data_IF_042253213965
#
_entry.id   IF_042253213965
#
_cell.length_a   1.000
_cell.length_b   1.000
_cell.length_c   1.000
_cell.angle_alpha   90.00
_cell.angle_beta   90.00
_cell.angle_gamma   90.00
#
_symmetry.space_group_name_H-M   'P 1'
#
loop_
_entity.id
_entity.type
_entity.pdbx_description
1 polymer ?
#
# COMPACT_ATOMS: atom_id res chain seq x y z
N UNK A 1 -30.21 36.97 39.50
CA UNK A 1 -30.67 36.62 40.84
C UNK A 1 -31.45 36.82 41.42
N UNK A 2 -32.36 35.98 41.19
CA UNK A 2 -33.74 35.22 42.34
C UNK A 2 -33.84 33.98 42.61
N UNK A 3 -34.33 34.10 44.38
CA UNK A 3 -34.52 32.51 45.20
C UNK A 3 -35.65 31.68 44.38
N UNK A 4 -35.49 30.95 44.79
CA UNK A 4 -36.66 29.73 45.62
C UNK A 4 -36.05 28.29 45.93
N UNK A 5 -36.35 28.39 47.51
CA UNK A 5 -36.14 27.15 48.37
C UNK A 5 -37.36 26.05 48.28
N UNK A 6 -36.59 24.86 48.57
CA UNK A 6 -37.77 24.36 49.56
C UNK A 6 -36.74 22.87 50.42
N UNK A 7 -37.03 22.84 51.57
CA UNK A 7 -36.57 21.89 52.71
C UNK A 7 -37.30 21.39 53.08
N UNK A 8 -36.82 20.24 54.56
CA UNK A 8 -37.57 19.37 55.27
C UNK A 8 -38.03 17.76 54.88
N UNK A 9 -37.25 17.11 55.80
CA UNK A 9 -37.38 16.63 56.26
C UNK A 9 -37.93 16.13 57.93
N UNK A 10 -38.44 14.60 58.33
CA UNK A 10 -38.94 14.54 59.27
C UNK A 10 -39.65 13.08 59.34
N UNK A 11 -39.73 12.38 60.23
CA UNK A 11 -40.05 11.15 60.85
C UNK A 11 -41.63 10.66 61.20
N UNK A 12 -42.10 10.07 61.94
CA UNK A 12 -42.73 9.19 62.74
C UNK A 12 -44.54 8.82 62.70
N UNK A 13 -44.84 7.71 62.75
CA UNK A 13 -46.08 6.65 63.80
C UNK A 13 -47.24 7.21 63.62
N UNK A 14 -47.87 5.94 62.81
CA UNK A 14 -48.74 5.54 63.92
C UNK A 14 -49.97 4.75 63.26
N UNK A 15 -50.18 3.61 63.39
CA UNK A 15 -51.36 2.53 64.10
C UNK A 15 -51.40 1.38 64.06
N UNK A 16 -52.93 0.50 64.96
CA UNK A 16 -52.65 -0.72 65.65
C UNK A 16 -54.18 -1.76 64.71
N UNK A 17 -53.89 -2.90 64.77
CA UNK A 17 -54.98 -4.00 65.19
C UNK A 17 -54.33 -5.06 65.05
N UNK A 18 -54.59 -6.30 66.23
CA UNK A 18 -55.73 -6.87 66.51
C UNK A 18 -56.26 -8.15 65.59
N UNK A 19 -57.05 -9.01 66.61
CA UNK A 19 -56.72 -9.55 68.09
C UNK A 19 -56.44 -11.33 67.86
N UNK A 20 -56.20 -11.87 68.82
CA UNK A 20 -56.54 -13.55 69.28
C UNK A 20 -55.27 -14.20 69.34
N UNK A 21 -55.40 -15.24 70.51
CA UNK A 21 -56.21 -15.39 71.67
C UNK A 21 -56.64 -16.56 71.68
N UNK A 22 -55.50 -17.78 72.53
CA UNK A 22 -56.42 -19.01 73.06
C UNK A 22 -55.18 -19.17 73.87
N UNK A 23 -55.39 -19.93 75.17
CA UNK A 23 -54.69 -20.13 76.23
C UNK A 23 -54.94 -22.01 76.27
N UNK A 24 -53.63 -22.52 76.51
CA UNK A 24 -53.82 -24.21 76.95
C UNK A 24 -52.64 -24.12 77.95
N UNK A 25 -53.06 -25.20 78.77
CA UNK A 25 -52.60 -25.17 79.99
C UNK A 25 -51.51 -25.97 80.42
N UNK A 26 -50.20 -26.22 80.20
CA UNK A 26 -48.67 -26.54 81.54
C UNK A 26 -48.16 -28.46 81.37
N UNK A 27 -47.67 -28.33 82.17
CA UNK A 27 -46.71 -29.28 82.68
C UNK A 27 -45.67 -30.33 82.35
N UNK A 28 -44.61 -30.11 82.66
CA UNK A 28 -43.17 -31.24 83.08
C UNK A 28 -43.01 -31.67 82.43
N UNK A 29 -41.34 -31.79 82.30
CA UNK A 29 -40.70 -33.01 81.29
C UNK A 29 -38.78 -32.47 81.86
N UNK A 30 -38.22 -32.49 82.38
CA UNK A 30 -36.91 -31.81 82.04
C UNK A 30 -35.98 -33.29 81.97
N UNK A 31 -35.61 -33.15 80.85
CA UNK A 31 -34.81 -34.46 80.17
C UNK A 31 -33.74 -33.54 79.57
N UNK A 32 -32.00 -34.55 79.57
CA UNK A 32 -30.88 -33.56 79.16
C UNK A 32 -30.84 -33.77 77.35
N UNK A 33 -31.22 -32.88 76.92
CA UNK A 33 -30.87 -32.87 75.44
C UNK A 33 -29.25 -33.34 75.06
N UNK A 34 -29.45 -34.66 74.81
CA UNK A 34 -28.10 -35.33 74.58
C UNK A 34 -27.12 -34.54 73.30
N UNK A 35 -26.87 -34.01 73.45
CA UNK A 35 -25.29 -33.28 72.16
C UNK A 35 -25.30 -34.37 71.08
N UNK A 36 -25.99 -34.11 70.26
CA UNK A 36 -25.87 -34.55 68.68
C UNK A 36 -24.72 -34.30 68.40
N UNK A 37 -23.58 -35.29 67.95
CA UNK A 37 -21.89 -35.02 67.28
C UNK A 37 -22.57 -33.96 66.52
N UNK A 38 -21.72 -32.99 66.16
CA UNK A 38 -22.05 -32.03 65.01
C UNK A 38 -21.01 -33.25 64.02
N UNK A 39 -21.45 -33.23 63.37
CA UNK A 39 -21.05 -34.48 62.05
C UNK A 39 -19.93 -33.14 61.11
N UNK A 40 -18.80 -34.09 61.18
CA UNK A 40 -17.91 -32.77 60.77
C UNK A 40 -18.22 -32.28 59.13
N UNK A 41 -16.97 -31.24 58.92
CA UNK A 41 -17.27 -30.05 58.31
C UNK A 41 -17.92 -30.69 56.41
N UNK A 42 -19.13 -30.20 56.28
CA UNK A 42 -19.46 -30.29 55.13
C UNK A 42 -18.74 -29.79 54.04
N UNK A 43 -18.35 -30.02 53.64
CA UNK A 43 -17.26 -29.77 52.46
C UNK A 43 -18.37 -29.71 51.36
N UNK A 44 -18.58 -28.22 50.45
CA UNK A 44 -19.21 -28.12 49.83
C UNK A 44 -19.05 -28.90 48.71
N UNK A 45 -20.37 -29.62 47.66
CA UNK A 45 -19.80 -30.53 46.85
C UNK A 45 -19.39 -29.51 45.63
N UNK A 46 -18.29 -29.92 45.29
CA UNK A 46 -17.57 -29.29 44.03
C UNK A 46 -17.95 -29.68 42.95
N UNK A 47 -18.65 -28.83 41.94
CA UNK A 47 -19.16 -29.25 40.49
C UNK A 47 -18.15 -29.32 39.72
N UNK A 48 -18.28 -29.36 38.01
CA UNK A 48 -17.46 -29.23 36.68
C UNK A 48 -16.87 -27.38 37.02
N UNK A 49 -15.79 -27.26 36.09
CA UNK A 49 -15.53 -25.86 36.45
C UNK A 49 -15.64 -25.18 34.85
N UNK A 50 -15.96 -24.11 34.55
CA UNK A 50 -16.86 -23.86 33.41
C UNK A 50 -15.39 -23.93 32.26
N UNK A 51 -15.83 -23.85 30.89
CA UNK A 51 -15.11 -24.01 29.76
C UNK A 51 -14.80 -23.30 28.79
N UNK A 52 -13.88 -23.05 28.14
CA UNK A 52 -14.06 -21.89 26.62
C UNK A 52 -14.18 -23.04 25.58
N UNK A 53 -14.81 -22.78 24.32
CA UNK A 53 -14.42 -23.59 23.46
C UNK A 53 -14.88 -22.52 21.77
N UNK A 54 -14.37 -22.84 21.15
CA UNK A 54 -13.70 -22.61 19.68
C UNK A 54 -12.92 -22.03 19.11
N UNK A 55 -12.45 -21.11 18.77
CA UNK A 55 -11.52 -19.92 17.86
C UNK A 55 -11.39 -18.24 17.62
N UNK A 56 -10.17 -17.84 18.20
CA UNK A 56 -9.57 -16.55 18.25
C UNK A 56 -9.54 -15.83 17.11
N UNK A 57 -9.80 -14.92 16.44
CA UNK A 57 -9.83 -14.00 15.20
C UNK A 57 -8.95 -13.01 15.56
N UNK A 58 -8.49 -12.82 14.36
CA UNK A 58 -7.25 -12.11 14.30
C UNK A 58 -7.94 -10.36 13.74
N UNK A 59 -7.49 -9.52 14.07
CA UNK A 59 -7.46 -8.01 13.62
C UNK A 59 -6.10 -7.35 12.98
N UNK A 60 -6.61 -7.13 12.05
CA UNK A 60 -5.70 -6.09 11.39
C UNK A 60 -5.31 -4.89 12.00
N UNK A 61 -3.92 -3.81 11.63
CA UNK A 61 -3.95 -2.65 12.45
C UNK A 61 -5.04 -1.42 11.46
N UNK A 62 -5.39 -0.71 12.78
CA UNK A 62 -6.99 -0.50 12.16
C UNK A 62 -8.20 -1.50 12.73
N UNK A 63 -8.10 -2.43 13.36
CA UNK A 63 -9.08 -3.01 14.26
C UNK A 63 -10.53 -3.38 13.35
N UNK A 64 -9.88 -3.69 11.76
CA UNK A 64 -10.85 -4.43 11.06
C UNK A 64 -10.66 -6.01 11.22
N UNK A 65 -11.02 -7.04 11.14
CA UNK A 65 -10.99 -8.76 10.43
C UNK A 65 -10.05 -8.69 10.13
N UNK A 66 -8.74 -9.55 10.55
CA UNK A 66 -7.86 -10.05 9.05
C UNK A 66 -8.81 -11.22 8.34
N UNK A 67 -9.05 -11.16 6.85
CA UNK A 67 -9.15 -12.55 6.45
C UNK A 67 -7.78 -13.27 5.60
N UNK A 68 -7.94 -14.27 4.96
CA UNK A 68 -7.30 -14.86 4.99
C UNK A 68 -6.88 -14.52 2.99
N UNK A 69 -5.48 -14.42 3.11
CA UNK A 69 -4.64 -13.84 2.10
C UNK A 69 -4.90 -12.18 1.55
N UNK A 70 -5.30 -11.77 2.65
CA UNK A 70 -5.38 -10.09 2.52
C UNK A 70 -4.12 -8.90 2.17
N UNK A 71 -4.47 -8.02 1.83
CA UNK A 71 -2.81 -7.11 1.54
C UNK A 71 -3.25 -6.66 2.61
N UNK A 72 -1.64 -5.95 3.43
CA UNK A 72 -1.31 -5.72 4.20
C UNK A 72 -0.57 -4.30 4.25
N UNK A 73 -1.01 -2.92 4.25
CA UNK A 73 0.38 -2.18 3.79
C UNK A 73 1.51 -1.80 4.55
N UNK A 74 2.64 -1.51 3.57
CA UNK A 74 4.03 -1.74 3.83
C UNK A 74 4.53 -1.55 4.99
N UNK A 75 3.87 -0.25 5.18
CA UNK A 75 3.88 1.17 6.38
C UNK A 75 3.36 0.64 7.34
N UNK A 76 2.51 -1.09 8.27
CA UNK A 76 2.30 -1.33 9.25
C UNK A 76 3.58 -2.38 9.66
N UNK A 77 3.21 -2.86 10.58
CA UNK A 77 3.64 -3.94 11.68
C UNK A 77 3.62 -4.92 11.68
N UNK A 78 4.22 -6.52 12.51
CA UNK A 78 3.58 -7.59 12.48
C UNK A 78 2.99 -6.92 13.77
N UNK A 79 3.87 -6.47 15.09
CA UNK A 79 3.60 -6.08 16.33
C UNK A 79 2.04 -5.37 16.93
N UNK A 80 1.35 -4.53 15.04
CA UNK A 80 0.23 -4.03 15.25
C UNK A 80 -1.07 -4.23 15.05
N UNK A 81 -0.84 -6.19 14.94
CA UNK A 81 -2.08 -6.91 14.88
C UNK A 81 -2.32 -7.12 16.15
N UNK A 82 -4.06 -7.17 16.22
CA UNK A 82 -4.93 -7.95 17.74
C UNK A 82 -5.52 -9.00 17.48
N UNK A 83 -5.97 -9.56 18.66
CA UNK A 83 -7.38 -9.89 18.99
C UNK A 83 -8.72 -9.52 18.56
N UNK A 84 -9.73 -10.36 18.24
CA UNK A 84 -10.66 -9.74 18.33
C UNK A 84 -11.41 -9.93 19.70
N UNK A 85 -12.92 -9.02 20.22
CA UNK A 85 -13.29 -9.16 21.21
C UNK A 85 -13.58 -11.08 21.18
N UNK A 86 -13.54 -11.21 22.36
CA UNK A 86 -13.57 -13.40 22.92
C UNK A 86 -15.37 -13.46 22.20
N UNK A 87 -16.13 -12.51 22.39
CA UNK A 87 -18.05 -12.39 22.31
C UNK A 87 -18.09 -12.91 20.90
N UNK A 88 -17.30 -12.80 19.55
CA UNK A 88 -17.44 -13.26 18.33
C UNK A 88 -16.49 -14.90 18.19
N UNK A 89 -17.06 -15.77 17.87
CA UNK A 89 -16.17 -17.13 17.71
C UNK A 89 -15.61 -18.14 19.16
N UNK A 90 -15.63 -17.40 20.36
CA UNK A 90 -15.40 -18.68 21.27
C UNK A 90 -16.80 -17.86 22.35
N UNK A 91 -17.20 -19.62 22.84
CA UNK A 91 -18.61 -20.13 23.50
C UNK A 91 -17.91 -19.84 25.39
N UNK A 92 -18.99 -19.98 26.14
CA UNK A 92 -18.77 -20.45 27.09
C UNK A 92 -19.49 -21.43 27.37
N UNK A 93 -18.83 -22.62 28.35
CA UNK A 93 -19.41 -23.88 28.19
C UNK A 93 -19.48 -24.21 29.49
N UNK A 94 -20.87 -25.10 30.48
CA UNK A 94 -20.33 -25.03 31.53
C UNK A 94 -21.43 -26.49 31.46
N UNK A 95 -20.88 -27.78 31.92
CA UNK A 95 -21.47 -28.74 32.62
C UNK A 95 -22.30 -29.59 33.32
N UNK A 96 -22.87 -28.42 34.28
CA UNK A 96 -23.58 -28.50 35.54
C UNK A 96 -24.64 -27.45 35.09
N UNK A 97 -24.79 -26.84 34.08
CA UNK A 97 -25.73 -25.94 34.00
C UNK A 97 -25.89 -23.98 34.82
N UNK A 98 -24.15 -24.00 34.84
CA UNK A 98 -24.15 -22.72 35.59
C UNK A 98 -24.52 -21.59 34.86
N UNK A 99 -24.82 -20.16 35.45
CA UNK A 99 -25.13 -18.98 34.89
C UNK A 99 -23.50 -18.36 34.67
N UNK A 100 -23.33 -17.77 33.55
CA UNK A 100 -22.21 -16.97 33.01
C UNK A 100 -22.03 -16.04 33.88
N UNK A 101 -20.91 -15.05 33.76
CA UNK A 101 -20.59 -13.80 34.36
C UNK A 101 -20.59 -13.00 33.66
N UNK A 102 -20.53 -11.48 34.01
CA UNK A 102 -20.02 -10.77 33.11
C UNK A 102 -18.92 -9.76 33.38
N UNK A 103 -18.02 -10.23 32.64
CA UNK A 103 -17.50 -10.64 31.83
C UNK A 103 -17.34 -12.08 32.23
N UNK A 104 -17.81 -13.17 31.32
CA UNK A 104 -17.74 -14.59 31.84
C UNK A 104 -16.43 -15.48 30.74
N UNK A 105 -15.87 -14.59 30.12
CA UNK A 105 -14.74 -14.81 29.43
C UNK A 105 -13.67 -13.65 29.11
N UNK A 106 -12.48 -14.57 29.29
CA UNK A 106 -11.27 -13.26 29.68
C UNK A 106 -10.33 -14.08 28.99
N UNK A 107 -9.12 -13.37 28.18
CA UNK A 107 -7.66 -13.52 27.93
C UNK A 107 -6.88 -13.29 29.20
N UNK A 108 -6.38 -14.58 29.22
CA UNK A 108 -5.42 -14.95 30.75
C UNK A 108 -4.19 -14.20 30.73
N UNK A 109 -3.71 -13.78 31.68
CA UNK A 109 -2.18 -12.78 32.22
C UNK A 109 -1.89 -13.57 31.96
N UNK A 110 -1.25 -14.77 31.15
CA UNK A 110 -0.39 -15.87 30.48
C UNK A 110 0.22 -15.10 29.20
N UNK A 111 -1.13 -14.20 28.92
CA UNK A 111 -0.25 -13.74 27.33
C UNK A 111 -0.70 -14.27 25.99
N UNK A 112 -0.53 -13.60 25.09
CA UNK A 112 -0.99 -14.08 23.88
C UNK A 112 0.28 -14.13 23.04
N UNK A 113 0.33 -15.68 22.67
CA UNK A 113 1.20 -15.95 21.47
C UNK A 113 0.95 -15.69 20.10
N UNK A 114 2.12 -15.07 19.46
CA UNK A 114 1.85 -14.80 18.03
C UNK A 114 3.01 -15.64 17.10
N UNK A 115 2.43 -16.89 16.27
CA UNK A 115 3.53 -17.53 15.03
C UNK A 115 3.39 -16.74 13.85
N UNK A 116 4.57 -16.07 13.19
CA UNK A 116 4.34 -15.37 12.63
C UNK A 116 5.97 -16.02 11.71
N UNK A 117 5.75 -16.07 10.34
CA UNK A 117 7.12 -17.17 9.58
C UNK A 117 6.58 -16.47 8.26
N UNK A 118 7.95 -15.96 7.58
CA UNK A 118 8.00 -16.14 6.32
C UNK A 118 8.47 -17.63 5.56
N UNK A 119 7.06 -18.26 5.14
CA UNK A 119 7.60 -19.90 4.63
C UNK A 119 7.37 -20.71 5.55
N UNK A 120 8.71 -21.26 6.22
CA UNK A 120 8.60 -22.40 6.96
C UNK A 120 9.51 -21.19 8.27
N UNK A 121 10.18 -20.13 8.06
CA UNK A 121 11.48 -19.20 8.84
C UNK A 121 10.36 -18.50 10.07
N UNK A 122 10.65 -18.64 11.54
CA UNK A 122 9.99 -17.42 12.04
C UNK A 122 10.63 -16.32 12.09
N UNK A 123 9.55 -15.15 11.60
CA UNK A 123 9.98 -13.74 12.20
C UNK A 123 10.92 -13.74 13.20
N UNK A 124 11.80 -12.66 12.88
CA UNK A 124 13.14 -12.31 14.26
C UNK A 124 12.31 -11.15 14.76
N UNK A 125 12.47 -10.88 16.16
CA UNK A 125 12.35 -9.71 17.17
C UNK A 125 11.95 -8.18 15.91
N UNK A 126 13.16 -8.14 15.49
CA UNK A 126 13.87 -7.11 14.45
C UNK A 126 12.73 -7.17 13.52
N UNK A 127 12.49 -7.65 13.22
CA UNK A 127 11.41 -7.64 11.71
C UNK A 127 9.94 -7.60 12.22
N UNK A 128 9.82 -8.05 13.60
CA UNK A 128 8.13 -8.18 14.13
C UNK A 128 7.68 -6.32 15.01
N UNK A 129 8.91 -5.15 15.50
CA UNK A 129 8.46 -4.20 15.21
C UNK A 129 9.09 -3.34 14.65
N UNK A 130 9.50 -3.62 13.22
CA UNK A 130 9.85 -2.82 11.87
C UNK A 130 8.54 -2.67 11.29
N UNK A 131 8.36 -2.20 10.02
CA UNK A 131 7.58 -1.93 9.22
C UNK A 131 7.97 -3.34 8.11
N UNK A 132 6.55 -3.67 7.45
CA UNK A 132 6.47 -4.94 6.74
C UNK A 132 7.36 -4.44 5.33
N UNK A 133 7.45 -2.87 5.00
CA UNK A 133 8.25 -2.63 3.71
C UNK A 133 9.89 -2.33 4.22
N UNK A 134 9.98 -2.76 4.98
CA UNK A 134 11.70 -2.62 5.32
C UNK A 134 12.51 -3.92 5.59
N UNK A 135 11.42 -4.86 5.55
CA UNK A 135 11.65 -6.23 5.34
C UNK A 135 11.47 -7.10 4.23
N UNK A 136 10.74 -7.33 3.74
CA UNK A 136 9.52 -7.68 2.54
C UNK A 136 9.38 -7.02 1.10
N UNK A 137 9.34 -7.87 0.30
CA UNK A 137 9.05 -7.25 -0.97
C UNK A 137 7.73 -7.21 -1.14
N UNK A 138 7.20 -6.03 -1.89
CA UNK A 138 5.68 -6.18 -2.71
C UNK A 138 5.58 -7.60 -3.09
N UNK A 139 4.04 -8.01 -2.27
CA UNK A 139 3.46 -9.41 -2.74
C UNK A 139 4.67 -10.81 -2.21
N UNK A 140 5.09 -10.46 -1.09
CA UNK A 140 6.01 -11.34 -0.13
C UNK A 140 4.69 -11.87 0.83
N UNK A 141 4.61 -13.30 0.66
CA UNK A 141 3.24 -13.71 1.69
C UNK A 141 3.69 -14.15 2.79
N UNK A 142 3.30 -13.80 3.99
CA UNK A 142 3.75 -14.37 5.40
C UNK A 142 2.84 -14.85 5.53
N UNK A 143 2.45 -15.76 6.73
CA UNK A 143 1.59 -16.44 7.73
C UNK A 143 2.12 -15.55 9.15
N UNK A 144 0.69 -15.65 9.75
CA UNK A 144 -0.05 -15.34 11.51
C UNK A 144 -0.67 -16.24 11.61
N UNK A 145 -0.32 -16.75 12.62
CA UNK A 145 -1.13 -17.64 14.04
C UNK A 145 -1.29 -16.93 15.28
N UNK A 146 -2.29 -16.40 16.21
CA UNK A 146 -2.19 -16.01 17.61
C UNK A 146 -2.90 -17.44 18.28
N UNK A 147 -2.08 -17.41 19.56
CA UNK A 147 -2.52 -18.80 20.43
C UNK A 147 -3.39 -17.56 21.92
N UNK A 148 -4.48 -18.23 22.66
CA UNK A 148 -4.59 -17.36 23.36
C UNK A 148 -4.94 -17.82 24.83
N UNK A 149 -4.84 -17.89 25.81
CA UNK A 149 -4.70 -18.40 27.13
C UNK A 149 -6.30 -17.85 27.30
N UNK A 150 -7.39 -18.44 27.59
CA UNK A 150 -8.93 -18.18 27.40
C UNK A 150 -9.17 -18.55 29.00
N UNK A 151 -9.81 -17.70 30.01
CA UNK A 151 -10.27 -18.19 31.16
C UNK A 151 -12.01 -18.18 31.68
N UNK A 152 -12.58 -18.63 31.75
CA UNK A 152 -14.32 -19.04 31.86
C UNK A 152 -14.33 -18.78 33.62
N UNK A 153 -15.08 -18.05 33.38
CA UNK A 153 -16.38 -17.54 34.92
C UNK A 153 -17.46 -17.60 34.61
N UNK A 154 -18.28 -18.56 35.34
CA UNK A 154 -19.95 -18.74 35.94
C UNK A 154 -20.11 -17.63 37.25
N UNK A 155 -21.16 -17.27 37.10
CA UNK A 155 -22.04 -16.42 38.28
C UNK A 155 -22.39 -17.41 39.90
N UNK A 156 -22.42 -18.73 38.98
CA UNK A 156 -23.09 -19.64 39.63
C UNK A 156 -21.82 -21.38 40.28
N UNK A 157 -22.19 -21.70 40.87
CA UNK A 157 -21.11 -23.31 41.02
C UNK A 157 -20.41 -23.03 42.17
N UNK A 158 -19.19 -24.04 41.99
CA UNK A 158 -18.30 -23.97 42.50
C UNK A 158 -17.40 -25.15 41.79
N UNK A 159 -16.35 -25.15 41.13
CA UNK A 159 -15.36 -24.01 41.12
C UNK A 159 -16.16 -22.63 40.02
N UNK A 160 -15.94 -21.30 40.31
CA UNK A 160 -16.86 -20.68 39.62
C UNK A 160 -15.94 -19.97 38.41
N UNK A 161 -14.27 -20.52 38.25
CA UNK A 161 -13.44 -20.35 37.43
C UNK A 161 -12.82 -20.76 37.18
N UNK A 162 -12.21 -21.26 35.41
CA UNK A 162 -11.92 -22.38 35.05
C UNK A 162 -10.06 -22.37 35.80
N UNK A 163 -10.22 -23.19 36.38
CA UNK A 163 -8.73 -23.37 37.46
C UNK A 163 -7.51 -23.06 36.04
N UNK A 164 -7.57 -24.12 34.80
CA UNK A 164 -6.42 -23.67 33.82
C UNK A 164 -7.03 -23.27 32.63
N UNK A 165 -6.45 -21.83 32.50
CA UNK A 165 -6.99 -20.94 31.07
C UNK A 165 -7.29 -22.57 29.88
N UNK A 166 -7.80 -22.29 28.98
CA UNK A 166 -8.05 -23.19 27.62
C UNK A 166 -7.01 -22.41 26.54
N UNK A 167 -6.18 -23.42 25.80
CA UNK A 167 -5.53 -22.15 24.96
C UNK A 167 -6.29 -22.47 23.88
N UNK A 168 -7.11 -21.08 23.24
CA UNK A 168 -7.73 -21.55 21.94
C UNK A 168 -6.93 -20.45 21.16
N UNK A 169 -7.04 -21.19 19.79
CA UNK A 169 -5.99 -20.86 18.26
C UNK A 169 -6.66 -20.09 17.28
N UNK A 170 -6.01 -19.52 16.68
CA UNK A 170 -6.89 -19.30 15.36
C UNK A 170 -6.69 -19.97 14.03
N UNK A 171 -6.86 -19.51 13.13
CA UNK A 171 -6.61 -20.39 11.84
C UNK A 171 -5.19 -19.62 11.45
N UNK A 172 -4.64 -20.07 10.48
CA UNK A 172 -3.17 -20.03 9.61
C UNK A 172 -4.42 -18.97 8.69
N UNK A 173 -3.69 -17.16 8.73
CA UNK A 173 -4.20 -16.51 7.76
C UNK A 173 -2.44 -16.16 6.78
N UNK A 174 -2.88 -16.16 5.86
CA UNK A 174 -1.79 -15.54 4.45
C UNK A 174 -1.92 -13.93 4.48
N UNK A 175 -0.57 -13.35 4.45
CA UNK A 175 -0.42 -12.21 4.77
C UNK A 175 0.18 -11.12 3.48
N UNK A 176 -0.64 -10.31 2.91
CA UNK A 176 0.73 -9.95 1.70
C UNK A 176 1.03 -8.89 1.42
N UNK A 177 2.33 -8.60 1.94
CA UNK A 177 2.74 -7.34 1.97
C UNK A 177 2.48 -6.45 0.52
N UNK A 178 2.08 -5.42 0.74
CA UNK A 178 1.16 -3.87 0.00
C UNK A 178 2.42 -2.99 0.01
N UNK A 179 3.73 -3.75 -0.78
CA UNK A 179 4.80 -1.97 -0.45
C UNK A 179 4.90 -1.67 -2.21
N UNK A 180 4.20 -1.36 -3.05
CA UNK A 180 4.37 -1.29 -4.14
C UNK A 180 5.69 -0.29 -4.74
N UNK A 181 6.79 -1.31 -5.60
CA UNK A 181 7.57 -0.31 -6.31
C UNK A 181 7.73 1.05 -6.60
N UNK A 182 8.61 1.97 -6.51
CA UNK A 182 7.99 3.18 -6.79
C UNK A 182 7.83 3.74 -8.44
N UNK A 183 6.56 4.38 -8.72
CA UNK A 183 6.54 4.20 -9.94
C UNK A 183 7.85 4.90 -10.95
N UNK A 184 7.79 3.98 -12.33
CA UNK A 184 9.01 4.25 -13.04
C UNK A 184 8.41 5.02 -14.53
N UNK A 185 9.30 5.88 -15.28
CA UNK A 185 9.14 6.10 -16.74
C UNK A 185 9.86 4.67 -17.67
N UNK A 186 9.38 4.06 -17.89
CA UNK A 186 9.61 3.06 -19.25
C UNK A 186 10.28 3.86 -20.89
N UNK A 187 11.36 3.54 -21.37
CA UNK A 187 11.29 4.26 -23.02
C UNK A 187 11.85 3.17 -23.43
N UNK A 188 11.89 2.29 -24.59
CA UNK A 188 12.27 1.48 -25.13
C UNK A 188 13.30 0.72 -24.82
N UNK A 189 12.51 -0.62 -24.05
CA UNK A 189 13.54 -1.42 -23.03
C UNK A 189 14.12 -0.95 -22.31
N UNK A 190 13.85 0.37 -21.77
CA UNK A 190 15.16 0.59 -20.61
C UNK A 190 13.62 1.81 -19.00
N UNK A 191 14.11 1.28 -18.41
CA UNK A 191 13.18 2.30 -17.17
C UNK A 191 14.33 3.08 -16.66
N UNK A 192 13.98 4.28 -16.49
CA UNK A 192 14.31 5.04 -15.91
C UNK A 192 13.43 6.21 -13.98
N UNK A 193 13.75 6.45 -13.33
CA UNK A 193 12.93 6.82 -11.91
C UNK A 193 12.48 7.67 -12.61
N UNK A 194 11.24 7.86 -12.07
CA UNK A 194 10.18 9.15 -11.48
C UNK A 194 10.45 10.11 -12.07
N UNK A 195 11.51 10.69 -11.03
CA UNK A 195 12.17 11.97 -10.61
C UNK A 195 13.54 12.39 -11.35
N UNK A 196 13.96 11.37 -12.31
CA UNK A 196 15.09 11.12 -12.73
C UNK A 196 15.37 12.16 -13.99
N UNK A 197 14.35 13.47 -14.29
CA UNK A 197 14.86 14.68 -14.97
C UNK A 197 14.63 14.02 -16.56
N UNK A 198 14.30 12.73 -17.08
CA UNK A 198 14.10 12.20 -18.46
C UNK A 198 12.31 13.01 -18.45
N UNK A 199 12.45 13.13 -19.90
CA UNK A 199 13.05 13.74 -20.81
C UNK A 199 13.92 14.95 -20.41
N UNK A 200 14.53 15.67 -21.38
CA UNK A 200 15.66 16.77 -21.51
C UNK A 200 15.59 17.03 -23.32
N UNK A 201 14.83 15.87 -23.83
CA UNK A 201 14.94 15.82 -25.54
C UNK A 201 13.80 15.61 -25.61
N UNK A 202 13.18 16.25 -26.93
CA UNK A 202 12.37 15.45 -27.67
C UNK A 202 11.95 15.41 -29.17
N UNK A 203 11.08 14.89 -30.19
CA UNK A 203 10.84 15.13 -31.61
C UNK A 203 9.66 14.69 -31.59
N UNK A 204 8.54 14.69 -32.70
CA UNK A 204 7.63 14.67 -32.62
C UNK A 204 7.44 12.51 -32.74
N UNK A 205 6.29 11.93 -32.51
CA UNK A 205 6.24 10.67 -32.50
C UNK A 205 6.64 9.95 -31.62
N UNK A 206 7.90 10.70 -30.14
CA UNK A 206 8.67 10.04 -29.02
C UNK A 206 7.75 9.82 -27.82
N UNK A 207 7.67 8.24 -27.79
CA UNK A 207 6.87 8.06 -26.79
C UNK A 207 7.12 7.66 -25.70
N UNK A 208 6.79 7.53 -24.70
CA UNK A 208 7.59 6.96 -23.39
C UNK A 208 6.04 6.13 -22.18
N UNK A 209 6.12 5.51 -21.33
CA UNK A 209 4.98 4.46 -20.61
C UNK A 209 5.44 5.17 -19.48
N UNK A 210 4.42 5.51 -18.32
CA UNK A 210 4.36 5.44 -17.19
C UNK A 210 4.06 4.02 -16.38
N UNK A 211 4.95 3.27 -15.66
CA UNK A 211 4.74 2.24 -14.85
C UNK A 211 4.49 2.42 -13.74
N UNK A 212 2.85 2.70 -13.10
CA UNK A 212 2.57 3.03 -11.85
C UNK A 212 2.71 2.00 -10.69
N UNK A 213 3.15 0.66 -11.05
CA UNK A 213 3.51 -0.16 -9.97
C UNK A 213 5.01 -0.21 -10.11
N UNK A 214 5.81 0.07 -10.44
CA UNK A 214 7.25 0.51 -10.90
C UNK A 214 7.54 -0.94 -11.87
N UNK A 215 7.24 -1.69 -12.78
CA UNK A 215 7.38 -2.88 -12.55
C UNK A 215 6.50 -2.84 -14.90
N UNK A 216 5.37 -2.74 -14.69
CA UNK A 216 4.75 -2.47 -15.98
C UNK A 216 3.26 -1.80 -16.24
N UNK A 217 3.04 -1.56 -17.15
CA UNK A 217 1.59 -1.13 -17.59
C UNK A 217 0.21 -1.35 -16.90
N UNK A 218 0.60 -2.75 -15.56
CA UNK A 218 -0.92 -2.89 -16.26
C UNK A 218 -1.98 -2.49 -14.63
N UNK A 219 -0.74 -1.52 -14.19
CA UNK A 219 -1.62 -0.73 -12.82
C UNK A 219 -2.02 0.17 -13.38
N UNK A 220 -1.51 1.01 -14.81
CA UNK A 220 -1.96 2.26 -15.06
C UNK A 220 -3.36 2.74 -15.48
N UNK A 221 -4.28 1.50 -15.38
CA UNK A 221 -5.88 2.49 -15.74
C UNK A 221 -6.61 1.97 -14.45
N UNK A 222 -6.01 1.82 -13.08
CA UNK A 222 -5.96 2.60 -11.77
C UNK A 222 -6.05 3.93 -11.39
N UNK A 223 -5.33 4.75 -12.59
CA UNK A 223 -4.92 6.02 -12.23
C UNK A 223 -5.78 6.93 -13.33
N UNK A 224 -6.01 7.78 -13.28
CA UNK A 224 -6.38 9.27 -13.94
C UNK A 224 -5.95 10.14 -14.33
N UNK A 225 -5.21 10.55 -15.39
CA UNK A 225 -4.10 11.09 -15.66
C UNK A 225 -4.31 12.35 -16.07
N UNK A 226 -4.08 13.62 -15.87
CA UNK A 226 -3.99 15.03 -15.99
C UNK A 226 -2.46 15.80 -16.35
N UNK A 227 -2.95 17.33 -16.68
CA UNK A 227 -1.37 17.54 -16.93
C UNK A 227 -1.86 19.13 -17.05
N UNK A 228 -0.67 20.17 -17.07
CA UNK A 228 -1.12 21.51 -16.62
C UNK A 228 -1.00 22.06 -18.28
N UNK A 229 -1.97 22.69 -18.75
CA UNK A 229 -2.05 24.10 -19.16
C UNK A 229 -2.41 23.55 -20.83
N UNK A 230 -2.56 22.92 -20.97
CA UNK A 230 -3.22 21.96 -22.21
C UNK A 230 -2.23 22.27 -23.43
N UNK A 231 -1.09 21.61 -23.48
CA UNK A 231 -0.03 21.00 -24.02
C UNK A 231 -0.31 20.98 -25.69
N UNK A 232 -0.60 21.65 -25.93
CA UNK A 232 -0.89 21.68 -27.75
C UNK A 232 0.27 20.55 -28.29
N UNK A 233 1.35 20.00 -28.41
CA UNK A 233 2.69 19.38 -28.11
C UNK A 233 2.48 17.59 -27.94
N UNK A 234 1.49 17.23 -26.81
CA UNK A 234 1.73 16.20 -26.18
C UNK A 234 -0.11 15.24 -26.74
N UNK A 235 -0.19 14.14 -26.87
CA UNK A 235 -1.04 13.57 -27.12
C UNK A 235 -1.91 13.13 -25.91
N UNK A 236 -2.77 13.81 -24.94
CA UNK A 236 -3.86 13.49 -23.71
C UNK A 236 -4.92 12.92 -23.64
N UNK A 237 -4.97 12.25 -24.85
CA UNK A 237 -6.60 11.09 -25.23
C UNK A 237 -5.67 9.96 -24.70
N UNK A 238 -4.02 10.24 -25.16
CA UNK A 238 -3.66 8.32 -25.28
C UNK A 238 -3.14 8.27 -23.64
N UNK A 239 -2.94 9.24 -22.87
CA UNK A 239 -2.55 9.32 -21.34
C UNK A 239 -3.70 8.91 -20.57
N UNK A 240 -4.99 8.75 -21.11
CA UNK A 240 -6.48 8.15 -20.78
C UNK A 240 -6.81 7.36 -21.58
N UNK A 241 -6.71 7.13 -22.74
CA UNK A 241 -7.20 5.87 -23.48
C UNK A 241 -7.25 4.12 -23.14
N UNK A 242 -8.32 3.67 -22.92
CA UNK A 242 -8.22 2.34 -22.74
C UNK A 242 -6.84 1.08 -23.88
N UNK A 243 -5.64 0.76 -22.93
CA UNK A 243 -4.88 -0.19 -23.43
C UNK A 243 -3.53 1.06 -24.13
N UNK A 244 -3.52 2.29 -23.49
CA UNK A 244 -2.93 2.84 -23.93
C UNK A 244 -2.35 3.57 -22.38
N UNK A 245 -3.05 3.67 -21.50
CA UNK A 245 -3.21 4.26 -19.84
C UNK A 245 -1.65 4.66 -19.77
N UNK A 246 -1.79 6.06 -19.45
CA UNK A 246 -0.21 6.65 -19.07
C UNK A 246 0.61 6.69 -20.08
N UNK A 247 0.53 6.47 -21.20
CA UNK A 247 1.12 6.67 -22.52
C UNK A 247 1.49 8.20 -23.10
N UNK A 248 2.60 8.97 -22.30
CA UNK A 248 2.88 9.92 -23.12
C UNK A 248 3.47 10.19 -24.64
N UNK A 249 2.99 10.72 -25.62
CA UNK A 249 3.06 11.13 -26.89
C UNK A 249 3.41 12.50 -26.93
N UNK A 250 4.40 12.60 -27.81
CA UNK A 250 4.67 14.12 -28.24
C UNK A 250 3.98 14.30 -29.92
N UNK A 251 3.31 14.79 -30.18
CA UNK A 251 2.71 14.81 -31.24
C UNK A 251 2.61 16.37 -31.91
N UNK A 252 3.42 17.71 -31.34
CA UNK A 252 3.80 19.01 -31.57
C UNK A 252 4.96 19.33 -31.40
N UNK A 253 5.52 20.22 -31.56
CA UNK A 253 6.78 20.86 -30.89
C UNK A 253 6.46 22.42 -30.33
N UNK A 254 7.06 21.72 -29.10
CA UNK A 254 6.93 22.96 -27.97
C UNK A 254 8.06 23.89 -28.65
N UNK A 255 7.51 25.56 -27.38
CA UNK A 255 8.38 26.54 -27.99
C UNK A 255 8.77 27.13 -26.76
N UNK A 256 9.85 28.43 -26.60
CA UNK A 256 10.39 28.65 -25.28
C UNK A 256 9.71 28.55 -24.18
N UNK A 257 8.25 29.17 -24.20
CA UNK A 257 7.07 29.77 -23.51
C UNK A 257 6.80 28.43 -23.16
N UNK A 258 6.64 27.31 -23.75
CA UNK A 258 5.45 26.15 -23.04
C UNK A 258 6.61 24.55 -23.38
N UNK A 259 7.63 24.47 -23.17
CA UNK A 259 8.49 23.59 -23.21
C UNK A 259 8.40 22.55 -21.62
N UNK A 260 7.35 23.30 -20.92
CA UNK A 260 7.18 22.27 -19.90
C UNK A 260 6.15 21.72 -19.49
N UNK A 261 5.96 20.36 -19.26
CA UNK A 261 4.86 19.58 -18.84
C UNK A 261 4.82 18.53 -17.77
N UNK A 262 3.91 19.19 -17.24
CA UNK A 262 3.50 18.44 -15.79
C UNK A 262 2.19 17.40 -15.82
N UNK A 263 2.73 16.42 -15.65
CA UNK A 263 1.87 14.85 -15.63
C UNK A 263 1.81 14.94 -14.62
N UNK A 264 0.24 14.37 -13.69
CA UNK A 264 -0.35 14.11 -12.65
C UNK A 264 -1.69 12.67 -12.83
N UNK A 265 -0.80 11.96 -12.45
CA UNK A 265 -2.04 10.86 -12.13
C UNK A 265 -2.09 10.46 -10.71
N UNK A 266 -3.42 10.52 -10.53
CA UNK A 266 -4.17 10.23 -9.69
C UNK A 266 -4.71 9.16 -8.89
N UNK A 267 -4.63 7.81 -8.48
CA UNK A 267 -5.29 7.21 -8.45
C UNK A 267 -7.53 7.11 -8.07
N UNK A 268 -7.61 6.26 -8.64
CA UNK A 268 -9.30 6.24 -8.86
C UNK A 268 -9.85 5.33 -7.38
N UNK A 269 -9.27 5.28 -6.59
CA UNK A 269 -9.66 4.96 -5.49
C UNK A 269 -9.17 5.20 -4.24
N UNK A 270 -7.66 5.78 -4.17
CA UNK A 270 -7.53 6.82 -3.12
C UNK A 270 -6.95 8.04 -3.58
N UNK A 271 -7.63 9.30 -3.36
CA UNK A 271 -7.10 10.36 -4.21
C UNK A 271 -5.78 10.98 -3.25
N UNK A 272 -5.06 10.19 -2.36
CA UNK A 272 -3.72 10.82 -1.61
C UNK A 272 -2.80 9.91 -2.39
N UNK A 273 -2.98 9.04 -2.80
CA UNK A 273 -1.92 8.29 -3.75
C UNK A 273 -1.85 8.55 -5.38
N UNK A 274 -1.01 9.63 -5.38
CA UNK A 274 -0.90 10.90 -6.18
C UNK A 274 0.71 11.19 -6.71
N UNK A 275 1.08 10.86 -8.25
CA UNK A 275 2.49 11.13 -8.48
C UNK A 275 2.25 12.23 -9.69
N UNK A 276 3.59 13.31 -9.47
CA UNK A 276 3.83 14.26 -10.39
C UNK A 276 4.95 14.03 -10.97
N UNK A 277 4.66 14.05 -12.13
CA UNK A 277 6.37 13.83 -13.05
C UNK A 277 6.13 15.44 -13.67
N UNK A 278 7.58 15.90 -13.57
CA UNK A 278 7.65 17.30 -14.14
C UNK A 278 8.45 16.97 -15.63
N UNK A 279 8.77 17.41 -16.43
CA UNK A 279 9.30 17.35 -17.69
C UNK A 279 9.68 18.72 -18.47
N UNK A 280 10.87 19.10 -18.54
CA UNK A 280 11.22 20.61 -19.44
C UNK A 280 12.14 19.91 -20.75
N UNK A 281 11.57 20.44 -21.65
CA UNK A 281 12.20 20.33 -22.89
C UNK A 281 13.60 21.23 -23.07
N UNK A 282 14.51 20.87 -23.48
CA UNK A 282 15.75 21.93 -23.70
C UNK A 282 16.19 21.82 -25.01
N UNK A 283 15.94 21.06 -25.76
CA UNK A 283 16.53 20.61 -27.58
C UNK A 283 15.38 19.88 -27.83
N UNK A 284 14.85 20.26 -28.84
CA UNK A 284 13.89 19.37 -29.62
C UNK A 284 14.71 18.86 -31.17
N UNK A 285 14.30 17.81 -31.42
CA UNK A 285 14.72 17.18 -32.88
C UNK A 285 14.18 17.02 -33.98
N UNK A 286 14.51 17.41 -34.76
CA UNK A 286 13.68 16.97 -36.20
C UNK A 286 14.68 16.25 -37.17
N UNK A 287 13.38 14.96 -38.41
CA UNK A 287 14.40 14.52 -39.21
C UNK A 287 14.25 15.06 -40.70
N UNK A 288 15.00 14.78 -41.70
CA UNK A 288 14.48 15.22 -43.03
C UNK A 288 14.60 14.12 -43.95
N UNK A 289 13.87 13.11 -43.37
CA UNK A 289 14.06 11.73 -44.29
C UNK A 289 15.01 10.72 -44.21
N UNK A 290 15.04 10.15 -45.12
CA UNK A 290 15.89 8.62 -45.36
C UNK A 290 16.95 9.70 -46.26
N UNK A 291 16.67 10.65 -46.95
CA UNK A 291 17.64 11.03 -47.87
C UNK A 291 18.61 11.32 -47.53
N UNK A 292 20.22 10.84 -47.88
CA UNK A 292 21.31 10.68 -47.39
C UNK A 292 22.09 12.05 -47.98
N UNK A 293 22.99 12.83 -46.75
CA UNK A 293 23.28 14.16 -47.29
C UNK A 293 24.55 14.31 -47.11
N UNK A 294 25.35 15.14 -47.61
CA UNK A 294 26.82 15.63 -47.75
C UNK A 294 26.64 16.47 -45.93
N UNK A 295 27.90 16.55 -45.58
CA UNK A 295 27.95 17.51 -44.39
C UNK A 295 27.65 18.69 -45.03
N UNK A 296 27.95 19.97 -45.71
CA UNK A 296 27.45 20.84 -45.97
C UNK A 296 25.69 21.05 -46.53
N UNK A 297 25.71 20.07 -46.98
CA UNK A 297 23.91 19.79 -47.59
C UNK A 297 22.97 19.78 -46.47
N UNK A 298 23.65 18.90 -45.39
CA UNK A 298 22.95 18.95 -44.03
C UNK A 298 22.81 20.01 -43.07
N UNK A 299 23.98 20.98 -43.08
CA UNK A 299 24.12 21.66 -42.22
C UNK A 299 23.50 23.24 -43.25
N UNK A 300 23.21 23.61 -44.32
CA UNK A 300 22.52 23.89 -44.91
C UNK A 300 21.30 24.17 -45.08
N UNK A 301 20.74 22.68 -44.94
CA UNK A 301 19.10 22.65 -44.72
C UNK A 301 18.54 22.94 -43.37
N UNK A 302 19.54 22.47 -42.40
CA UNK A 302 18.94 23.15 -40.81
C UNK A 302 19.16 24.26 -40.86
N UNK A 303 19.79 24.76 -41.29
CA UNK A 303 19.89 26.23 -41.07
C UNK A 303 18.84 27.16 -41.65
N UNK A 304 18.36 26.06 -43.01
CA UNK A 304 17.38 26.69 -43.76
C UNK A 304 15.54 26.30 -43.32
N UNK A 305 16.03 25.43 -42.36
CA UNK A 305 14.63 25.15 -41.46
C UNK A 305 14.17 26.41 -40.72
N UNK A 306 15.17 27.58 -40.38
CA UNK A 306 14.80 28.56 -39.21
C UNK A 306 14.80 28.22 -37.82
N UNK A 307 14.02 28.98 -37.19
CA UNK A 307 13.82 28.68 -35.80
C UNK A 307 15.22 28.10 -34.94
N UNK A 308 16.18 28.23 -35.05
CA UNK A 308 17.18 28.19 -34.32
C UNK A 308 17.66 26.52 -34.60
N UNK A 309 17.57 25.77 -35.80
CA UNK A 309 17.55 24.79 -36.22
C UNK A 309 19.42 24.70 -37.10
N UNK A 310 20.26 23.39 -36.31
CA UNK A 310 20.89 23.39 -36.40
C UNK A 310 21.68 22.19 -36.64
N UNK A 311 22.66 21.36 -37.26
CA UNK A 311 23.15 19.95 -37.23
C UNK A 311 23.58 19.73 -35.23
N UNK A 312 23.30 18.66 -34.93
CA UNK A 312 23.36 18.38 -33.95
C UNK A 312 24.96 18.07 -33.62
N UNK A 313 25.92 18.69 -32.57
CA UNK A 313 27.26 17.92 -32.90
C UNK A 313 26.92 16.35 -31.98
N UNK A 314 27.92 15.93 -31.67
CA UNK A 314 27.63 14.25 -31.42
C UNK A 314 27.53 14.28 -30.27
N UNK A 315 27.94 14.94 -29.43
CA UNK A 315 28.03 14.85 -27.51
C UNK A 315 26.09 15.04 -27.41
N UNK A 316 25.48 15.65 -28.37
CA UNK A 316 24.15 15.77 -27.87
C UNK A 316 23.08 14.81 -28.84
N UNK A 317 23.78 14.28 -29.62
CA UNK A 317 23.08 12.70 -29.74
C UNK A 317 23.69 11.68 -29.03
N UNK A 318 24.26 11.44 -28.08
CA UNK A 318 24.87 10.23 -27.63
C UNK A 318 25.70 10.99 -26.56
N UNK A 319 25.56 10.01 -25.54
CA UNK A 319 26.76 10.45 -23.80
C UNK A 319 28.51 9.42 -24.46
N UNK A 320 27.91 8.97 -25.51
CA UNK A 320 29.37 8.40 -26.16
C UNK A 320 30.93 9.20 -26.21
N UNK A 321 32.09 8.50 -26.25
CA UNK A 321 33.48 8.80 -26.73
C UNK A 321 32.98 8.88 -28.21
N UNK A 322 33.63 9.20 -29.19
CA UNK A 322 33.52 8.58 -30.89
C UNK A 322 34.39 7.57 -30.58
N UNK A 323 33.90 6.39 -31.49
CA UNK A 323 33.83 5.61 -31.58
C UNK A 323 33.85 4.48 -30.32
N UNK A 324 32.83 5.03 -29.26
CA UNK A 324 32.65 3.84 -28.19
C UNK A 324 30.96 3.47 -27.98
N UNK A 325 30.31 2.85 -27.25
CA UNK A 325 29.17 2.61 -27.37
C UNK A 325 28.38 3.62 -26.63
N UNK A 326 27.20 3.91 -26.47
CA UNK A 326 26.37 4.54 -25.82
C UNK A 326 26.04 4.10 -24.38
N UNK A 327 25.55 4.88 -23.46
CA UNK A 327 24.61 4.19 -22.72
C UNK A 327 23.50 4.78 -22.11
N UNK A 328 22.42 4.41 -21.93
CA UNK A 328 20.79 5.42 -21.67
C UNK A 328 21.80 5.65 -20.08
N UNK A 329 20.42 6.72 -20.44
CA UNK A 329 20.74 8.03 -19.40
C UNK A 329 19.73 8.60 -19.58
N UNK A 330 18.90 9.34 -18.37
CA UNK A 330 17.43 10.08 -18.59
C UNK A 330 17.75 11.67 -19.26
N UNK A 331 19.35 12.38 -18.59
CA UNK A 331 19.71 13.22 -18.98
C UNK A 331 20.87 13.50 -19.82
N UNK A 332 20.68 13.24 -21.00
CA UNK A 332 21.87 13.32 -21.60
C UNK A 332 21.59 13.41 -23.41
N UNK A 333 22.30 12.84 -24.17
CA UNK A 333 22.41 13.30 -25.36
C UNK A 333 21.31 12.20 -25.37
N UNK A 334 20.34 12.34 -27.10
CA UNK A 334 18.99 11.81 -27.58
C UNK A 334 18.83 10.53 -27.67
N UNK A 335 19.81 9.75 -28.04
CA UNK A 335 20.14 8.34 -28.23
C UNK A 335 20.23 7.37 -27.08
N UNK A 336 21.09 8.43 -25.46
CA UNK A 336 20.91 7.63 -24.39
C UNK A 336 19.60 7.81 -23.75
N UNK A 337 18.62 9.61 -23.93
CA UNK A 337 17.39 9.16 -23.59
C UNK A 337 16.35 8.01 -24.12
N UNK A 338 16.29 7.94 -25.89
CA UNK A 338 15.15 7.65 -26.52
C UNK A 338 15.56 6.03 -26.92
N UNK A 339 16.75 5.56 -26.85
CA UNK A 339 17.53 4.31 -27.58
C UNK A 339 17.54 4.46 -29.37
N UNK A 340 17.33 3.62 -30.15
CA UNK A 340 17.32 3.51 -31.12
C UNK A 340 16.09 3.95 -31.92
N UNK A 341 16.12 4.80 -32.78
CA UNK A 341 14.85 5.27 -33.19
C UNK A 341 13.76 4.41 -33.78
N UNK A 342 14.34 3.44 -34.17
CA UNK A 342 13.49 2.39 -35.36
C UNK A 342 12.57 1.81 -34.71
N UNK A 343 12.62 1.40 -33.30
CA UNK A 343 11.45 0.93 -32.46
C UNK A 343 10.64 2.08 -31.98
N UNK A 344 10.62 3.29 -32.14
CA UNK A 344 9.57 4.30 -31.56
C UNK A 344 8.78 5.10 -32.40
N UNK A 345 9.06 4.27 -33.60
CA UNK A 345 7.81 4.93 -34.89
C UNK A 345 7.17 3.66 -35.28
N UNK A 346 5.59 3.94 -35.65
CA UNK A 346 4.61 2.11 -36.19
C UNK A 346 5.95 2.36 -37.54
N UNK A 347 5.57 0.78 -38.28
CA UNK A 347 6.47 0.12 -39.14
C UNK A 347 5.81 0.51 -40.71
N UNK A 348 6.22 1.18 -41.16
CA UNK A 348 5.99 1.72 -42.33
C UNK A 348 6.50 2.56 -43.15
N UNK A 349 7.24 3.42 -42.33
CA UNK A 349 8.30 4.60 -42.57
C UNK A 349 10.19 3.53 -43.04
N UNK A 350 10.43 3.62 -44.02
CA UNK A 350 12.12 2.82 -44.46
C UNK A 350 13.00 3.62 -43.77
N UNK A 351 12.93 4.27 -42.67
CA UNK A 351 13.77 4.75 -41.83
C UNK A 351 14.69 3.28 -40.70
N UNK A 352 14.29 2.28 -41.25
CA UNK A 352 14.63 1.11 -40.07
C UNK A 352 15.87 0.46 -40.11
N UNK A 353 17.04 0.48 -41.29
CA UNK A 353 17.85 -0.07 -41.36
C UNK A 353 19.28 0.91 -41.38
N UNK A 354 19.24 1.90 -41.24
CA UNK A 354 20.25 3.15 -41.91
C UNK A 354 20.83 3.18 -40.29
N UNK A 355 20.48 3.26 -38.73
CA UNK A 355 21.23 4.08 -37.98
C UNK A 355 22.44 3.10 -37.27
N UNK A 356 22.16 1.95 -37.27
CA UNK A 356 22.83 1.07 -36.56
C UNK A 356 24.14 0.83 -36.98
N UNK A 357 24.31 0.59 -38.72
CA UNK A 357 24.99 0.58 -39.82
C UNK A 357 26.56 1.74 -40.03
N UNK A 358 25.97 2.68 -39.04
CA UNK A 358 26.98 3.84 -39.36
C UNK A 358 26.95 4.40 -37.76
N UNK A 359 26.88 3.66 -37.30
CA UNK A 359 27.39 4.00 -35.37
C UNK A 359 28.20 3.72 -35.29
N UNK A 360 29.36 2.35 -35.54
CA UNK A 360 30.31 1.93 -35.36
C UNK A 360 30.96 1.52 -36.31
N UNK A 361 32.37 1.16 -36.73
CA UNK A 361 33.29 0.37 -37.58
C UNK A 361 33.00 0.09 -38.70
N UNK A 362 34.99 0.23 -39.35
CA UNK A 362 35.32 0.29 -40.15
C UNK A 362 35.39 1.49 -41.18
N UNK A 363 36.79 1.71 -41.16
CA UNK A 363 37.33 2.90 -42.17
C UNK A 363 36.82 3.05 -43.37
N UNK A 364 36.20 2.78 -44.62
CA UNK A 364 36.06 3.86 -45.69
C UNK A 364 35.88 4.85 -46.22
N UNK A 365 36.50 5.15 -47.02
CA UNK A 365 36.43 6.95 -48.07
C UNK A 365 34.91 7.06 -48.45
N UNK A 366 33.95 7.29 -47.55
CA UNK A 366 32.73 8.05 -47.89
C UNK A 366 31.61 8.09 -47.28
N UNK A 367 31.55 9.58 -46.39
CA UNK A 367 30.69 9.75 -45.54
C UNK A 367 29.18 10.21 -45.76
N UNK A 368 28.50 9.28 -45.58
CA UNK A 368 27.22 9.44 -46.23
C UNK A 368 25.81 9.48 -45.20
N UNK A 369 25.62 10.79 -44.83
CA UNK A 369 24.76 10.42 -43.65
C UNK A 369 23.49 10.81 -42.88
N UNK A 370 23.01 9.81 -43.00
CA UNK A 370 21.04 9.69 -42.31
C UNK A 370 21.17 10.79 -41.68
N UNK A 371 20.03 12.27 -41.64
CA UNK A 371 20.15 13.50 -41.06
C UNK A 371 19.32 13.54 -40.39
N UNK A 372 19.60 14.03 -38.85
CA UNK A 372 19.16 14.16 -37.90
C UNK A 372 19.14 15.06 -37.22
N UNK A 373 18.29 16.17 -37.04
CA UNK A 373 18.54 17.48 -36.98
C UNK A 373 18.18 18.24 -35.05
N UNK A 374 18.72 19.68 -34.90
CA UNK A 374 18.10 20.11 -33.83
C UNK A 374 18.27 21.45 -33.96
N UNK A 375 17.16 22.22 -32.52
CA UNK A 375 17.27 23.13 -31.86
C UNK A 375 17.23 23.35 -30.57
N UNK A 376 17.41 24.36 -30.40
CA UNK A 376 17.89 24.86 -28.85
C UNK A 376 16.45 25.09 -28.27
N UNK A 377 15.47 25.22 -27.46
CA UNK A 377 14.31 25.82 -26.76
C UNK A 377 15.05 26.79 -25.74
N UNK A 378 15.69 27.44 -25.76
CA UNK A 378 16.57 28.62 -24.99
C UNK A 378 14.72 29.54 -24.67
N UNK A 379 14.93 29.88 -23.31
CA UNK A 379 13.90 31.20 -23.37
C UNK A 379 14.93 32.55 -23.71
N UNK A 380 13.90 33.35 -24.78
CA UNK A 380 14.67 34.38 -25.52
C UNK A 380 14.28 35.62 -23.75
N UNK A 381 15.18 36.14 -23.23
CA UNK A 381 15.11 37.33 -22.90
C UNK A 381 15.29 38.91 -23.30
N UNK A 382 13.62 38.78 -23.91
CA UNK A 382 13.74 40.19 -24.29
C UNK A 382 14.09 41.65 -23.04
N UNK A 383 15.17 41.75 -23.55
CA UNK A 383 15.59 43.08 -22.55
C UNK A 383 14.56 44.08 -23.18
#
# INVERSE_FOLDING_TARGET
>A
MKQRANNIVGAHTHYRAGVYGILCVALSGVAPAVGAPATGETRPIMGRAPTAAGSVSILKPGATPLVDNDQILGSKKPNEFTLAPLSSGVTFTDLDGDTQATPGLAIAPAGVTWTWKNGVTPLTTTQLNQTFATNFAHNTTLTVQANAPVLSTSLTGLPTTSGTPVLLTSPVYRVRVNNPPPPVIYVNGTTFAWNSGFPTTGFVGAKFQLYMNGVDATANNNYTYQENGSQTWVDLAALNASGTEGTVSFIGTPTSANKTLTVIATNKTDSNDKHTLNITIGRWFVNGGATTRTAANADAYCTGLGGGYSTPPYATMTNAAYGAAGTRAPVAGLWSQWGAWATLVPVGSAASIGLLSRMGLIGTTSASTLALYSASLRATSTV
#
